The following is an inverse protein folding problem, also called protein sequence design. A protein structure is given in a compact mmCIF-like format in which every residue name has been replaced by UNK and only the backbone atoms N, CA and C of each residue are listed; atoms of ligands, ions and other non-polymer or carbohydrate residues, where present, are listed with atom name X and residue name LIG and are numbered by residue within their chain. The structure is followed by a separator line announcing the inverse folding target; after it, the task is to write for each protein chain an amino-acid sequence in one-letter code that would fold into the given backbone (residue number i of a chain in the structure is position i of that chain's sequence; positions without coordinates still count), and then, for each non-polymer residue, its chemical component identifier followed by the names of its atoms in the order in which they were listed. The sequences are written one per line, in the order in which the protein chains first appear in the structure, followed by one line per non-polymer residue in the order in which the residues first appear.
data_IF_880654929660
#
_entry.id   IF_880654929660
#
_cell.length_a   1.000
_cell.length_b   1.000
_cell.length_c   1.000
_cell.angle_alpha   90.00
_cell.angle_beta   90.00
_cell.angle_gamma   90.00
#
_symmetry.space_group_name_H-M   'P 1'
#
loop_
_entity.id
_entity.type
_entity.pdbx_description
1 polymer ?
#
# COMPACT_ATOMS: atom_id res chain seq x y z
N UNK A 1 0.79 1.43 3.59
CA UNK A 1 1.12 2.71 4.87
C UNK A 1 2.57 2.49 5.27
N UNK A 2 2.68 1.13 5.78
CA UNK A 2 4.15 0.78 6.09
C UNK A 2 5.44 0.85 5.30
N UNK A 3 5.08 0.77 3.73
CA UNK A 3 6.47 0.69 3.15
C UNK A 3 6.41 2.37 2.73
N UNK A 4 5.69 2.99 2.71
CA UNK A 4 5.32 4.55 2.64
C UNK A 4 5.90 5.49 3.88
N UNK A 5 6.02 4.84 5.30
CA UNK A 5 6.23 5.38 6.33
C UNK A 5 8.13 4.74 6.13
N UNK A 6 8.47 3.89 5.88
CA UNK A 6 10.09 3.51 5.02
C UNK A 6 10.82 4.52 4.25
N UNK A 7 9.90 4.66 3.27
CA UNK A 7 10.65 5.45 2.27
C UNK A 7 10.41 7.25 2.84
N UNK A 8 9.35 7.56 3.92
CA UNK A 8 10.03 8.71 4.37
C UNK A 8 10.81 8.84 5.13
N UNK A 9 11.11 7.96 6.42
CA UNK A 9 11.66 7.80 7.07
C UNK A 9 12.95 7.74 6.51
N UNK A 10 13.70 6.76 4.80
CA UNK A 10 15.02 7.03 4.97
C UNK A 10 15.37 8.31 4.48
N UNK A 11 14.23 8.80 3.20
CA UNK A 11 14.69 9.94 3.29
C UNK A 11 15.10 11.11 4.66
N UNK A 12 13.95 10.99 5.56
CA UNK A 12 14.51 11.54 6.75
C UNK A 12 15.84 11.62 7.23
N UNK A 13 16.25 10.11 7.30
CA UNK A 13 17.10 10.02 7.91
C UNK A 13 18.64 10.85 7.46
N UNK A 14 18.97 10.68 5.83
CA UNK A 14 19.22 10.86 4.87
C UNK A 14 19.57 12.49 4.82
N UNK A 15 18.58 12.95 5.27
CA UNK A 15 19.05 15.17 5.51
C UNK A 15 19.50 14.75 6.78
N UNK A 16 19.81 14.13 7.99
CA UNK A 16 20.17 14.13 8.96
C UNK A 16 21.39 13.65 9.13
N UNK A 17 22.00 13.03 8.21
CA UNK A 17 23.35 12.14 7.73
C UNK A 17 23.40 10.86 8.40
N UNK A 18 22.19 10.06 8.26
CA UNK A 18 22.10 8.84 9.05
C UNK A 18 21.70 7.98 7.97
N UNK A 19 22.78 6.75 8.32
CA UNK A 19 22.36 5.52 7.35
C UNK A 19 22.42 4.21 8.01
N UNK A 20 21.42 3.70 9.15
CA UNK A 20 21.46 3.10 9.91
C UNK A 20 20.94 1.50 9.26
N UNK A 21 20.94 1.51 7.81
CA UNK A 21 20.24 0.43 7.16
C UNK A 21 21.54 -0.32 6.20
N UNK A 22 21.89 -1.64 5.78
CA UNK A 22 21.98 -2.14 4.84
C UNK A 22 21.41 -1.72 3.71
N UNK A 23 20.03 -2.29 3.81
CA UNK A 23 19.12 -2.44 2.74
C UNK A 23 17.50 -2.23 2.67
N UNK A 24 16.72 -1.95 1.68
CA UNK A 24 15.28 -1.88 2.04
C UNK A 24 14.82 -2.40 1.30
N UNK A 25 13.28 -3.44 2.03
CA UNK A 25 12.12 -4.22 1.07
C UNK A 25 11.39 -3.13 0.60
N UNK A 26 10.72 -2.93 0.00
CA UNK A 26 9.37 -3.03 -0.35
C UNK A 26 8.36 -3.79 -0.95
N UNK A 27 7.15 -4.23 -0.15
CA UNK A 27 6.22 -5.18 -1.28
C UNK A 27 5.10 -4.99 -1.33
N UNK A 28 4.41 -4.73 -2.39
CA UNK A 28 3.75 -3.71 -3.14
C UNK A 28 3.24 -2.92 -1.77
N UNK A 29 4.18 -1.41 -2.47
CA UNK A 29 4.04 -0.24 -1.58
C UNK A 29 3.72 0.73 -2.77
N UNK A 30 3.11 1.61 -2.36
CA UNK A 30 2.75 2.81 -3.34
C UNK A 30 3.80 3.99 -2.57
N UNK A 31 4.97 4.82 -3.25
CA UNK A 31 5.39 5.84 -2.66
C UNK A 31 4.69 7.09 -3.68
N UNK A 32 5.07 6.47 -5.03
CA UNK A 32 3.77 7.65 -5.81
C UNK A 32 2.21 6.93 -5.94
N UNK A 33 1.45 8.19 -5.82
CA UNK A 33 0.35 7.92 -5.75
C UNK A 33 -0.66 8.33 -7.21
N UNK A 34 -0.16 8.34 -8.11
CA UNK A 34 -0.96 9.01 -9.14
C UNK A 34 -1.86 8.54 -10.06
N UNK A 35 -2.02 7.02 -9.61
CA UNK A 35 -2.92 6.02 -9.82
C UNK A 35 -3.06 5.60 -8.36
N UNK A 36 -4.25 5.78 -7.25
CA UNK A 36 -4.48 4.97 -6.62
C UNK A 36 -5.84 3.81 -6.59
N UNK A 37 -5.73 3.56 -7.63
CA UNK A 37 -6.67 2.38 -7.73
C UNK A 37 -8.33 2.19 -7.71
N UNK A 38 -8.87 1.53 -7.80
CA UNK A 38 -10.04 1.49 -7.03
C UNK A 38 -10.82 2.34 -6.28
N UNK A 39 -10.01 2.61 -4.85
CA UNK A 39 -10.19 3.61 -3.82
C UNK A 39 -9.91 5.26 -4.16
N UNK A 40 -9.83 5.64 -5.58
CA UNK A 40 -9.43 6.71 -5.80
C UNK A 40 -11.21 7.31 -6.40
N UNK A 41 -11.94 6.51 -6.26
CA UNK A 41 -13.27 7.27 -6.23
C UNK A 41 -13.57 8.21 -4.90
N UNK A 42 -13.06 7.85 -3.87
CA UNK A 42 -13.22 8.11 -2.39
C UNK A 42 -12.01 9.71 -3.00
N UNK A 43 -11.32 9.96 -3.55
CA UNK A 43 -10.20 10.76 -2.83
C UNK A 43 -10.56 12.30 -4.12
N UNK A 44 -11.21 12.90 -2.84
CA UNK A 44 -11.51 13.71 -3.13
C UNK A 44 -11.83 14.86 -1.78
N UNK A 45 -11.47 16.47 -1.85
CA UNK A 45 -11.12 17.26 -1.14
C UNK A 45 -12.91 17.38 -0.18
N UNK A 46 -14.21 16.91 -0.86
CA UNK A 46 -15.38 16.72 0.07
C UNK A 46 -15.19 15.15 0.77
N UNK A 47 -15.26 14.21 0.35
CA UNK A 47 -14.95 12.87 0.95
C UNK A 47 -14.23 12.69 1.54
N UNK A 48 -13.22 13.29 1.86
CA UNK A 48 -11.98 13.23 2.82
C UNK A 48 -12.36 14.04 4.16
N UNK A 49 -12.75 15.49 3.88
CA UNK A 49 -13.65 16.08 4.69
C UNK A 49 -14.93 15.41 5.54
N UNK A 50 -15.64 14.65 4.68
CA UNK A 50 -16.88 13.70 5.28
C UNK A 50 -15.76 13.18 5.83
N UNK A 51 -14.71 12.14 6.04
CA UNK A 51 -13.92 10.73 6.73
C UNK A 51 -13.38 11.94 7.91
N UNK A 52 -13.02 13.05 7.60
CA UNK A 52 -12.48 13.77 8.72
C UNK A 52 -13.25 14.17 10.31
N UNK A 53 -14.32 14.79 9.04
CA UNK A 53 -15.37 14.79 10.68
C UNK A 53 -15.84 13.71 11.37
N UNK A 54 -15.88 12.53 10.59
CA UNK A 54 -16.27 11.23 11.29
C UNK A 54 -15.19 11.25 12.43
N UNK A 55 -14.15 11.06 12.25
CA UNK A 55 -12.83 10.75 12.94
C UNK A 55 -12.62 11.45 13.98
N UNK A 56 -13.00 12.63 13.82
CA UNK A 56 -13.25 13.70 14.79
C UNK A 56 -13.80 13.17 16.24
N UNK A 57 -14.79 12.72 16.26
CA UNK A 57 -15.29 12.30 17.15
C UNK A 57 -15.04 10.48 17.83
N UNK A 58 -14.11 10.14 17.02
CA UNK A 58 -13.94 8.87 17.72
C UNK A 58 -12.10 9.09 18.05
N UNK A 59 -11.77 9.80 17.21
CA UNK A 59 -9.92 10.20 17.43
C UNK A 59 -9.12 9.15 16.52
N UNK A 60 -9.92 7.74 16.12
CA UNK A 60 -9.13 6.89 14.90
C UNK A 60 -10.41 6.26 13.84
N UNK A 61 -9.57 5.88 12.91
CA UNK A 61 -9.90 4.66 12.07
C UNK A 61 -10.47 3.48 12.49
N UNK A 62 -11.39 2.45 12.51
CA UNK A 62 -11.66 1.55 12.71
C UNK A 62 -10.98 0.60 11.55
N UNK A 63 -10.39 -0.75 11.66
CA UNK A 63 -9.95 -1.18 11.36
C UNK A 63 -10.93 -2.09 9.95
N UNK A 64 -11.84 -2.64 11.11
CA UNK A 64 -12.90 -3.29 10.26
C UNK A 64 -13.72 -2.07 9.17
N UNK A 65 -14.01 -0.72 9.48
CA UNK A 65 -14.60 -0.09 8.73
C UNK A 65 -13.66 0.20 7.08
N UNK A 66 -12.09 0.09 7.19
CA UNK A 66 -11.09 -0.31 6.17
C UNK A 66 -11.43 -0.98 5.83
N UNK A 67 -11.73 -2.17 6.57
CA UNK A 67 -11.73 -3.83 5.26
C UNK A 67 -13.05 -3.86 5.05
N UNK A 68 -14.29 -3.31 5.96
CA UNK A 68 -15.42 -2.74 4.75
C UNK A 68 -15.45 -2.21 3.33
N UNK A 69 -14.53 -1.10 3.52
CA UNK A 69 -14.42 -0.31 2.31
C UNK A 69 -13.51 -1.11 0.94
N UNK A 70 -12.74 -1.91 1.69
CA UNK A 70 -11.34 -2.45 0.43
C UNK A 70 -12.69 -3.73 0.12
N UNK A 71 -13.57 -4.70 0.88
CA UNK A 71 -14.67 -5.65 0.49
C UNK A 71 -15.70 -4.77 -0.91
N UNK A 72 -16.03 -3.80 -0.94
CA UNK A 72 -17.12 -3.04 -1.17
C UNK A 72 -16.01 -3.05 -2.99
N UNK A 73 -14.82 -2.51 -3.11
CA UNK A 73 -13.80 -2.15 -4.35
C UNK A 73 -13.81 -3.47 -4.92
N UNK A 74 -13.86 -5.01 -4.17
CA UNK A 74 -14.47 -6.07 -4.86
C UNK A 74 -15.50 -7.19 -4.66
N UNK A 75 -16.36 -6.58 -4.43
CA UNK A 75 -17.72 -7.27 -3.86
C UNK A 75 -18.30 -8.86 -4.58
N UNK A 76 -17.95 -8.63 -5.98
CA UNK A 76 -17.87 -9.96 -6.65
C UNK A 76 -16.74 -10.99 -6.15
N UNK A 77 -15.80 -10.83 -6.07
CA UNK A 77 -14.92 -11.98 -5.52
C UNK A 77 -15.00 -12.38 -4.28
N UNK A 78 -14.90 -11.04 -3.28
CA UNK A 78 -15.15 -11.21 -1.74
C UNK A 78 -16.25 -11.61 -1.04
N UNK A 79 -17.79 -10.86 -2.07
CA UNK A 79 -18.92 -11.33 -1.17
C UNK A 79 -19.57 -12.38 -2.45
N UNK A 80 -20.02 -11.92 -3.41
CA UNK A 80 -20.49 -12.60 -4.52
C UNK A 80 -20.41 -14.06 -4.50
N UNK A 81 -19.24 -13.92 -4.92
CA UNK A 81 -18.33 -15.55 -5.02
C UNK A 81 -18.26 -16.33 -3.73
N UNK A 82 -18.16 -16.05 -2.57
CA UNK A 82 -18.46 -16.45 -1.62
C UNK A 82 -20.10 -16.89 -1.47
N UNK A 83 -20.57 -16.18 -1.24
CA UNK A 83 -22.59 -16.15 -1.32
C UNK A 83 -22.75 -17.23 -2.08
N UNK A 84 -22.75 -17.44 -3.65
CA UNK A 84 -22.91 -18.24 -4.86
C UNK A 84 -22.12 -19.24 -4.44
N UNK A 85 -20.87 -19.28 -4.23
CA UNK A 85 -20.44 -20.70 -4.33
C UNK A 85 -20.38 -21.59 -2.84
N UNK A 86 -20.26 -20.91 -1.51
CA UNK A 86 -20.19 -21.80 -0.43
C UNK A 86 -21.85 -21.75 0.25
N UNK A 87 -22.76 -20.60 -0.01
CA UNK A 87 -23.90 -20.94 0.47
C UNK A 87 -25.01 -21.55 -0.25
N UNK A 88 -24.94 -21.46 -1.76
CA UNK A 88 -26.09 -21.42 -2.40
C UNK A 88 -25.55 -22.97 -3.34
N UNK A 89 -24.33 -23.09 -3.80
CA UNK A 89 -23.94 -24.82 -4.05
C UNK A 89 -23.43 -25.36 -3.28
N UNK A 90 -23.13 -24.82 -1.67
CA UNK A 90 -22.61 -26.08 -0.68
C UNK A 90 -21.42 -26.17 -0.63
N UNK A 91 -20.54 -25.76 -1.55
CA UNK A 91 -19.06 -26.01 -1.44
C UNK A 91 -18.18 -25.25 -0.34
N UNK A 92 -17.31 -26.54 0.30
CA UNK A 92 -16.71 -25.68 1.29
C UNK A 92 -15.81 -24.69 0.92
N UNK A 93 -15.60 -23.54 1.77
CA UNK A 93 -14.91 -22.27 1.53
C UNK A 93 -13.15 -23.19 1.12
N UNK A 94 -12.68 -22.46 0.60
CA UNK A 94 -11.07 -22.69 0.19
C UNK A 94 -10.20 -22.63 1.51
N UNK A 95 -9.68 -23.50 1.72
CA UNK A 95 -8.65 -22.98 3.25
C UNK A 95 -7.76 -22.29 2.70
N UNK A 96 -7.41 -21.35 3.67
CA UNK A 96 -6.82 -20.17 3.34
C UNK A 96 -6.40 -19.74 4.77
N UNK A 97 -4.76 -20.04 5.19
CA UNK A 97 -3.95 -19.70 6.46
C UNK A 97 -3.51 -18.64 6.66
N UNK A 98 -3.37 -17.76 6.18
CA UNK A 98 -3.30 -16.61 6.17
C UNK A 98 -4.36 -15.27 6.30
N UNK A 99 -5.84 -16.41 6.27
CA UNK A 99 -6.90 -15.48 6.82
C UNK A 99 -6.84 -14.54 8.07
N UNK A 100 -6.80 -15.49 8.52
CA UNK A 100 -6.89 -14.60 10.28
C UNK A 100 -5.71 -13.41 10.32
N UNK A 101 -4.52 -13.61 9.94
CA UNK A 101 -3.34 -12.37 9.96
C UNK A 101 -4.23 -11.52 8.96
N UNK A 102 -4.78 -11.42 7.81
CA UNK A 102 -5.44 -11.17 6.79
C UNK A 102 -6.26 -10.36 7.43
N UNK A 103 -7.45 -10.60 8.66
CA UNK A 103 -8.72 -9.96 8.62
C UNK A 103 -8.15 -9.39 10.37
N UNK A 104 -7.32 -9.25 10.83
CA UNK A 104 -6.64 -9.18 12.29
C UNK A 104 -6.27 -7.25 11.38
N UNK A 105 -7.46 -6.49 11.58
CA UNK A 105 -7.17 -5.21 10.96
C UNK A 105 -6.78 -4.13 12.24
N UNK A 106 -5.54 -3.00 12.04
CA UNK A 106 -4.72 -1.99 13.08
C UNK A 106 -6.29 -0.90 12.80
N UNK A 107 -6.62 -0.24 14.05
CA UNK A 107 -7.22 0.83 13.80
C UNK A 107 -6.06 2.23 13.57
N UNK A 108 -6.53 2.86 12.89
CA UNK A 108 -5.35 4.26 12.78
C UNK A 108 -5.71 5.47 13.21
N UNK A 109 -4.97 6.23 13.78
CA UNK A 109 -5.20 7.29 14.50
C UNK A 109 -5.52 8.22 13.14
N UNK A 110 -6.65 9.32 13.66
CA UNK A 110 -7.30 10.15 12.87
C UNK A 110 -6.09 10.88 12.42
N UNK A 111 -5.89 11.55 13.04
CA UNK A 111 -4.49 12.95 12.13
C UNK A 111 -3.90 11.96 11.60
N UNK A 112 -3.27 10.68 11.54
CA UNK A 112 -2.25 10.01 10.75
C UNK A 112 -2.90 9.78 9.68
N UNK A 113 -4.50 9.13 9.35
CA UNK A 113 -5.06 8.68 8.33
C UNK A 113 -5.47 9.70 7.22
N UNK A 114 -5.90 10.83 8.14
CA UNK A 114 -5.97 12.69 7.47
C UNK A 114 -5.09 13.09 6.42
N UNK A 115 -3.40 13.10 7.16
CA UNK A 115 -2.35 13.20 6.77
C UNK A 115 -2.02 12.54 5.37
N UNK A 116 -2.28 11.19 5.61
CA UNK A 116 -2.17 10.22 4.65
C UNK A 116 -3.28 10.16 3.25
N UNK A 117 -4.41 10.40 3.36
CA UNK A 117 -5.32 11.07 2.65
C UNK A 117 -4.50 12.07 1.84
N UNK A 118 -4.66 13.23 2.39
CA UNK A 118 -4.37 14.52 1.95
C UNK A 118 -3.15 14.54 1.42
N UNK A 119 -1.88 14.13 1.96
CA UNK A 119 -0.44 14.41 1.66
C UNK A 119 -0.02 13.46 0.77
N UNK A 120 -0.93 11.93 0.59
CA UNK A 120 0.02 10.79 -0.84
C UNK A 120 -0.99 10.79 -1.29
N UNK A 121 -2.30 10.18 -0.76
CA UNK A 121 -3.57 10.34 -2.30
C UNK A 121 -3.71 11.27 -2.83
N UNK A 122 -4.21 12.62 -2.31
CA UNK A 122 -4.84 13.71 -3.03
C UNK A 122 -3.83 14.40 -3.39
N UNK A 123 -2.55 14.24 -3.26
CA UNK A 123 -1.55 15.69 -3.73
C UNK A 123 -0.65 14.99 -4.11
N UNK A 124 -0.25 13.39 -4.12
CA UNK A 124 0.99 13.02 -4.49
C UNK A 124 2.33 13.68 -3.74
N UNK A 125 2.15 14.21 -3.01
CA UNK A 125 3.51 14.81 -2.44
C UNK A 125 5.02 14.42 -2.23
N UNK A 126 4.75 12.79 -1.79
CA UNK A 126 5.54 11.92 -1.27
C UNK A 126 6.74 12.08 -2.35
N UNK A 127 6.29 11.65 -3.66
CA UNK A 127 7.04 11.56 -4.90
C UNK A 127 7.67 12.51 -5.50
N UNK A 128 7.20 13.93 -5.28
CA UNK A 128 7.46 15.49 -5.83
C UNK A 128 8.69 15.75 -4.26
N UNK A 129 9.55 16.26 -4.95
CA UNK A 129 11.34 15.90 -4.62
C UNK A 129 10.68 17.53 -3.51
N UNK A 130 11.12 17.34 -2.04
CA UNK A 130 10.92 18.61 -1.13
C UNK A 130 9.72 19.26 -1.01
N UNK A 131 8.11 18.73 -1.56
CA UNK A 131 7.21 19.16 -1.24
C UNK A 131 6.62 18.54 -0.31
N UNK A 132 7.05 18.01 0.49
CA UNK A 132 6.35 16.79 2.01
C UNK A 132 7.20 17.49 3.41
N UNK A 133 6.79 17.84 4.66
CA UNK A 133 7.85 18.43 5.25
C UNK A 133 7.49 17.60 6.55
N UNK A 134 8.51 16.63 7.23
CA UNK A 134 8.47 15.89 8.04
C UNK A 134 9.80 16.16 9.21
N UNK A 135 8.96 16.73 10.19
CA UNK A 135 10.14 16.60 11.61
C UNK A 135 10.88 18.13 11.51
N UNK A 136 10.14 18.55 10.24
CA UNK A 136 11.55 19.89 10.35
C UNK A 136 12.38 19.73 9.10
N UNK A 137 12.23 18.42 8.61
CA UNK A 137 12.93 17.91 7.12
C UNK A 137 12.54 18.01 5.83
N UNK A 138 12.89 18.70 4.86
CA UNK A 138 11.87 18.35 3.55
C UNK A 138 12.59 16.52 2.82
N UNK A 139 11.43 16.32 2.42
CA UNK A 139 11.43 14.82 2.32
C UNK A 139 11.98 14.88 0.84
N UNK A 140 13.00 14.05 0.84
CA UNK A 140 13.02 13.63 -1.13
C UNK A 140 13.86 12.45 -1.38
N UNK A 141 12.60 11.66 -1.95
CA UNK A 141 13.22 9.83 -1.99
C UNK A 141 14.45 9.63 -3.32
N UNK A 142 14.69 10.82 -3.96
CA UNK A 142 15.78 10.82 -4.58
C UNK A 142 17.76 11.14 -3.98
N UNK A 143 17.02 11.30 -2.92
CA UNK A 143 18.44 11.47 -2.20
C UNK A 143 18.63 9.97 -0.90
N UNK A 144 17.70 8.94 -1.00
CA UNK A 144 17.78 7.50 -0.67
C UNK A 144 18.80 6.81 -1.53
N UNK A 145 19.43 6.65 -0.83
CA UNK A 145 20.97 5.97 -1.73
C UNK A 145 21.73 4.28 -0.83
N UNK A 146 20.47 4.05 -0.22
CA UNK A 146 20.47 2.41 0.35
C UNK A 146 19.59 1.85 -0.72
N UNK A 147 20.56 0.66 -1.13
CA UNK A 147 19.84 -0.58 -1.94
C UNK A 147 18.63 -1.16 -1.65
N UNK A 148 17.92 -0.91 -2.91
CA UNK A 148 16.52 -1.03 -2.48
C UNK A 148 15.68 -2.23 -3.03
N UNK A 149 15.39 -3.32 -2.80
CA UNK A 149 14.26 -4.22 -3.23
C UNK A 149 12.76 -3.72 -3.51
N UNK A 150 12.28 -3.56 -4.80
CA UNK A 150 10.90 -3.53 -4.70
C UNK A 150 10.18 -4.95 -5.56
N UNK A 151 9.15 -5.11 -4.61
CA UNK A 151 8.16 -6.57 -4.76
C UNK A 151 6.72 -6.22 -5.52
N UNK A 152 6.17 -5.89 -6.69
CA UNK A 152 4.65 -5.71 -7.17
C UNK A 152 4.06 -6.79 -7.41
N UNK A 153 2.53 -7.08 -7.39
CA UNK A 153 2.09 -7.80 -8.11
C UNK A 153 1.32 -7.20 -9.53
N UNK A 154 1.27 -8.22 -10.64
CA UNK A 154 0.48 -7.75 -11.77
C UNK A 154 -0.42 -7.49 -12.22
N UNK A 155 -1.52 -8.19 -10.83
CA UNK A 155 -2.69 -7.81 -10.63
C UNK A 155 -3.29 -7.40 -9.93
N UNK A 156 -2.38 -6.71 -8.99
CA UNK A 156 -2.62 -6.12 -8.07
C UNK A 156 -3.38 -4.51 -7.98
N UNK A 157 -4.71 -4.54 -7.11
CA UNK A 157 -5.67 -3.39 -7.71
C UNK A 157 -5.58 -2.64 -6.30
N UNK A 158 -4.89 -2.76 -5.46
CA UNK A 158 -4.74 -2.11 -4.43
C UNK A 158 -3.35 -0.83 -4.58
N UNK A 159 -2.34 -1.75 -4.92
CA UNK A 159 -0.83 -0.85 -5.61
C UNK A 159 -0.86 -1.55 -6.91
N UNK A 160 -0.99 -0.61 -7.60
CA UNK A 160 -1.30 -1.03 -8.85
C UNK A 160 0.27 -0.87 -9.49
N UNK A 161 0.93 -2.07 -9.90
CA UNK A 161 2.41 -2.19 -10.48
C UNK A 161 3.15 -1.36 -10.66
N UNK A 162 2.29 -0.46 -11.84
CA UNK A 162 2.91 0.78 -12.24
C UNK A 162 2.78 1.80 -11.45
N UNK A 163 2.54 2.38 -10.79
CA UNK A 163 2.49 3.27 -9.70
C UNK A 163 3.75 2.42 -8.23
N UNK A 164 3.75 1.61 -8.35
CA UNK A 164 4.61 0.78 -7.20
C UNK A 164 5.75 1.17 -8.27
N UNK A 165 6.47 0.54 -9.38
CA UNK A 165 7.17 0.75 -10.43
C UNK A 165 8.33 2.54 -10.55
N UNK A 166 6.77 3.37 -10.55
CA UNK A 166 7.57 5.15 -10.80
C UNK A 166 8.00 5.54 -9.34
N UNK A 167 7.33 5.06 -7.92
CA UNK A 167 7.83 5.17 -6.89
C UNK A 167 9.74 4.79 -6.76
N UNK A 168 9.77 3.50 -7.19
CA UNK A 168 10.90 2.75 -7.42
C UNK A 168 12.19 3.74 -7.96
N UNK A 169 11.44 4.19 -9.56
CA UNK A 169 12.51 5.01 -9.54
C UNK A 169 12.65 6.17 -9.14
N UNK A 170 11.80 6.53 -8.19
CA UNK A 170 12.11 7.75 -7.76
C UNK A 170 13.19 7.81 -6.18
N UNK A 171 14.06 6.67 -6.15
CA UNK A 171 14.69 6.22 -5.44
C UNK A 171 16.20 6.66 -6.13
N UNK A 172 17.32 7.18 -5.61
CA UNK A 172 18.54 7.54 -6.05
C UNK A 172 19.67 6.45 -5.75
N UNK A 173 19.41 5.34 -5.34
CA UNK A 173 20.44 4.18 -4.73
C UNK A 173 20.04 3.20 -6.00
N UNK A 174 20.39 2.11 -5.65
CA UNK A 174 20.88 1.08 -6.27
C UNK A 174 19.19 0.19 -6.29
N UNK A 175 18.42 -0.29 -7.64
CA UNK A 175 17.14 -0.59 -7.13
C UNK A 175 16.72 -1.54 -8.00
N UNK A 176 16.68 -2.74 -7.21
CA UNK A 176 15.58 -3.87 -8.27
C UNK A 176 14.37 -4.23 -8.01
N UNK A 177 13.78 -3.58 -9.29
CA UNK A 177 12.46 -4.24 -9.66
C UNK A 177 11.73 -5.66 -9.86
N UNK A 178 10.76 -6.24 -8.54
CA UNK A 178 10.51 -7.44 -9.53
C UNK A 178 9.01 -7.37 -9.59
N UNK A 179 8.92 -7.56 -10.90
CA UNK A 179 6.75 -7.68 -10.95
C UNK A 179 6.39 -9.46 -11.39
N UNK A 180 5.52 -9.27 -9.94
CA UNK A 180 5.71 -11.26 -9.78
C UNK A 180 3.92 -11.51 -10.05
N UNK A 181 4.11 -12.41 -10.87
CA UNK A 181 2.35 -12.63 -11.29
C UNK A 181 1.56 -12.61 -9.74
N UNK A 182 -0.31 -12.96 -10.07
CA UNK A 182 -1.19 -12.69 -9.36
C UNK A 182 -1.26 -11.25 -8.67
N UNK A 183 -2.23 -11.39 -7.72
CA UNK A 183 -2.87 -10.46 -6.66
C UNK A 183 -1.78 -9.72 -5.25
N UNK A 184 -2.35 -8.76 -4.60
CA UNK A 184 -1.65 -8.13 -3.87
C UNK A 184 -0.77 -9.41 -2.47
N UNK A 185 -1.46 -9.95 -2.02
CA UNK A 185 -1.34 -11.21 -1.25
C UNK A 185 -0.60 -11.98 -2.00
N UNK A 186 -1.31 -13.24 -3.09
CA UNK A 186 -0.48 -14.46 -3.72
C UNK A 186 0.59 -14.00 -4.44
N UNK A 187 0.75 -12.45 -5.20
CA UNK A 187 2.24 -11.91 -5.41
C UNK A 187 2.86 -12.25 -4.79
N UNK A 188 3.05 -11.76 -3.63
CA UNK A 188 3.84 -11.84 -2.71
C UNK A 188 4.31 -13.39 -1.79
N UNK A 189 3.76 -13.66 -1.37
CA UNK A 189 3.60 -14.92 -0.53
C UNK A 189 2.84 -16.11 -1.58
N UNK A 190 3.59 -16.79 -1.89
CA UNK A 190 3.27 -17.78 -3.37
C UNK A 190 5.03 -18.77 -2.79
N UNK A 191 4.24 -20.23 -2.26
CA UNK A 191 5.34 -21.11 -1.86
C UNK A 191 5.94 -21.71 -3.26
N UNK A 192 7.11 -21.29 -3.64
CA UNK A 192 8.05 -22.02 -4.88
C UNK A 192 7.63 -23.42 -5.20
N UNK A 193 7.42 -24.33 -4.46
CA UNK A 193 6.67 -25.92 -4.70
C UNK A 193 5.78 -25.79 -5.38
N UNK A 194 4.74 -24.77 -5.15
CA UNK A 194 3.39 -24.75 -6.09
C UNK A 194 3.35 -24.13 -7.54
N UNK A 195 4.96 -23.88 -7.93
CA UNK A 195 5.30 -23.42 -9.42
C UNK A 195 4.18 -22.78 -9.96
N UNK A 196 3.49 -21.83 -8.95
CA UNK A 196 2.46 -21.18 -9.77
C UNK A 196 2.32 -19.59 -10.65
N UNK A 197 3.19 -18.93 -10.82
CA UNK A 197 3.39 -17.75 -10.71
C UNK A 197 4.75 -17.23 -11.11
N UNK A 198 4.49 -16.75 -12.62
CA UNK A 198 5.79 -16.10 -12.47
C UNK A 198 5.82 -15.07 -12.60
N UNK A 199 7.42 -14.19 -12.89
CA UNK A 199 8.12 -12.93 -12.04
C UNK A 199 8.79 -12.52 -13.52
N UNK A 200 8.81 -11.06 -13.47
CA UNK A 200 9.59 -10.25 -14.29
C UNK A 200 10.77 -9.49 -13.50
N UNK A 201 12.22 -9.38 -13.81
CA UNK A 201 12.92 -8.32 -13.38
C UNK A 201 13.43 -7.82 -13.90
N UNK A 202 14.35 -6.19 -13.70
CA UNK A 202 15.07 -5.68 -14.15
C UNK A 202 16.64 -6.14 -13.96
#
# INVERSE_FOLDING_TARGET
IGGTLLGSTLAWLKKKGRNPVASATYLTTLLDFSDPGGIGVFINDHSIRGIEKMLERKGYLDGRAMAFTFNLLRENELFWSFWTNNYLKGQKPAAFDLLYWNTDGTNLPARMHSYYLRQMYLNNRLVKPDSLNLLGESINLSEIDVPSFFLSARQDHIAKWKTTYKGALAHGGDVRFVLSGSGHIAGVINPPYKEKYGYWTN
#
